data_IF_151594024551
#
_entry.id   IF_151594024551
#
_cell.length_a   1.000
_cell.length_b   1.000
_cell.length_c   1.000
_cell.angle_alpha   90.00
_cell.angle_beta   90.00
_cell.angle_gamma   90.00
#
_symmetry.space_group_name_H-M   'P 1'
#
loop_
_entity.id
_entity.type
_entity.pdbx_description
1 polymer ?
#
# COMPACT_ATOMS: atom_id res chain seq x y z
N UNK A 1 33.37 -30.27 -4.82
CA UNK A 1 32.24 -29.31 -4.62
C UNK A 1 32.99 -28.01 -5.40
N UNK A 2 31.64 -27.68 -6.28
CA UNK A 2 31.73 -26.17 -7.04
C UNK A 2 31.57 -25.01 -6.17
N UNK A 3 32.81 -24.60 -5.80
CA UNK A 3 32.33 -23.27 -4.99
C UNK A 3 31.38 -22.06 -5.27
N UNK A 4 30.23 -21.85 -4.79
CA UNK A 4 29.21 -20.87 -5.72
C UNK A 4 30.29 -19.47 -5.13
N UNK A 5 30.70 -18.77 -6.17
CA UNK A 5 31.42 -17.57 -6.04
C UNK A 5 30.30 -16.24 -6.05
N UNK A 6 30.85 -16.21 -4.57
CA UNK A 6 29.99 -14.92 -4.00
C UNK A 6 30.89 -13.82 -4.29
N UNK A 7 30.20 -13.17 -5.26
CA UNK A 7 30.88 -11.35 -5.82
C UNK A 7 30.04 -10.32 -5.67
N UNK A 8 30.54 -8.83 -6.11
CA UNK A 8 29.59 -7.69 -5.61
C UNK A 8 28.55 -8.05 -6.61
N UNK A 9 28.30 -8.73 -8.07
CA UNK A 9 27.14 -8.58 -8.78
C UNK A 9 26.09 -9.09 -7.99
N UNK A 10 26.34 -10.13 -6.95
CA UNK A 10 25.50 -10.78 -6.07
C UNK A 10 24.65 -9.77 -5.18
N UNK A 11 25.12 -8.47 -5.08
CA UNK A 11 24.08 -6.96 -5.12
C UNK A 11 23.48 -7.10 -5.68
N UNK A 12 22.03 -6.67 -4.80
CA UNK A 12 20.96 -6.62 -6.12
C UNK A 12 20.36 -4.91 -5.27
N UNK A 13 20.13 -4.02 -5.75
CA UNK A 13 19.76 -2.67 -5.33
C UNK A 13 18.28 -2.28 -6.19
N UNK A 14 17.35 -2.90 -4.90
CA UNK A 14 16.15 -2.62 -5.39
C UNK A 14 15.51 -0.97 -5.63
N UNK A 15 14.42 -1.05 -6.76
CA UNK A 15 14.26 0.38 -6.78
C UNK A 15 12.86 0.77 -7.04
N UNK A 16 12.57 2.04 -6.66
CA UNK A 16 11.20 2.10 -6.63
C UNK A 16 10.24 1.52 -5.59
N UNK A 17 8.80 1.07 -6.47
CA UNK A 17 8.50 -0.12 -5.66
C UNK A 17 8.46 -1.72 -5.37
N UNK A 18 9.83 -1.94 -5.90
CA UNK A 18 10.45 -3.04 -5.90
C UNK A 18 10.82 -3.68 -4.42
N UNK A 19 11.12 -2.75 -3.51
CA UNK A 19 10.95 -3.58 -2.14
C UNK A 19 9.77 -3.76 -1.50
N UNK A 20 8.97 -2.91 -2.23
CA UNK A 20 7.82 -3.32 -1.85
C UNK A 20 7.07 -4.96 -1.79
N UNK A 21 7.23 -5.22 -3.14
CA UNK A 21 6.67 -5.91 -3.96
C UNK A 21 7.41 -7.87 -3.56
N UNK A 22 9.26 -6.98 -3.59
CA UNK A 22 9.65 -8.40 -3.07
C UNK A 22 9.64 -8.54 -1.08
N UNK A 23 9.15 -7.86 -0.35
CA UNK A 23 8.93 -7.90 0.74
C UNK A 23 7.35 -7.38 1.27
N UNK A 24 6.56 -7.74 0.60
CA UNK A 24 5.00 -7.09 1.18
C UNK A 24 4.84 -7.17 2.87
N UNK A 25 5.10 -8.38 3.52
CA UNK A 25 5.18 -8.23 5.24
C UNK A 25 5.86 -7.44 5.58
N UNK A 26 6.68 -6.64 5.28
CA UNK A 26 7.03 -5.41 5.95
C UNK A 26 6.33 -4.41 5.89
N UNK A 27 5.92 -3.88 5.20
CA UNK A 27 4.59 -2.70 4.42
C UNK A 27 3.12 -3.01 4.72
N UNK A 28 2.57 -4.35 4.52
CA UNK A 28 1.58 -4.34 4.81
C UNK A 28 1.06 -5.73 5.76
N UNK A 29 -0.11 -5.56 6.33
CA UNK A 29 -0.77 -7.15 6.17
C UNK A 29 -1.02 -8.26 5.46
N UNK A 30 -0.06 -9.24 5.43
CA UNK A 30 0.27 -10.34 4.04
C UNK A 30 -1.34 -11.39 4.43
N UNK A 31 -1.94 -11.42 5.84
CA UNK A 31 -2.49 -12.24 5.76
C UNK A 31 -4.35 -11.93 4.80
N UNK A 32 -4.19 -10.67 5.00
CA UNK A 32 -5.97 -10.21 4.00
C UNK A 32 -5.40 -8.58 3.97
N UNK A 33 -6.15 -8.03 2.68
CA UNK A 33 -5.85 -7.11 2.08
C UNK A 33 -6.84 -5.86 2.89
N UNK A 34 -7.21 -6.22 4.06
CA UNK A 34 -7.80 -4.82 5.13
C UNK A 34 -6.32 -4.01 5.08
N UNK A 35 -5.63 -3.65 5.29
CA UNK A 35 -4.47 -2.98 5.81
C UNK A 35 -3.84 -1.87 4.87
N UNK A 36 -4.17 -2.77 3.40
CA UNK A 36 -4.15 -1.97 1.61
C UNK A 36 -5.53 -0.65 1.88
N UNK A 37 -6.78 -1.50 2.21
CA UNK A 37 -8.07 -0.20 2.54
C UNK A 37 -7.93 0.53 3.40
N UNK A 38 -7.46 0.58 4.78
CA UNK A 38 -7.33 1.45 5.68
C UNK A 38 -6.22 2.47 5.18
N UNK A 39 -5.15 2.07 4.54
CA UNK A 39 -3.83 3.38 3.93
C UNK A 39 -4.56 4.40 3.47
N UNK A 40 -5.56 4.10 2.55
CA UNK A 40 -6.45 4.70 1.60
C UNK A 40 -7.74 5.71 2.31
N UNK A 41 -7.99 4.52 3.37
CA UNK A 41 -9.55 5.85 4.29
C UNK A 41 -8.15 6.42 5.16
N UNK A 42 -7.32 5.84 5.62
CA UNK A 42 -6.35 6.96 6.35
C UNK A 42 -6.32 8.51 5.98
N UNK A 43 -5.98 8.15 4.75
CA UNK A 43 -5.60 9.71 3.73
C UNK A 43 -6.80 10.31 3.70
N UNK A 44 -7.77 9.73 3.68
CA UNK A 44 -9.43 10.26 3.40
C UNK A 44 -10.21 11.09 4.73
N UNK A 45 -9.46 10.58 5.98
CA UNK A 45 -9.82 11.17 7.29
C UNK A 45 -8.72 12.48 7.62
N UNK A 46 -8.24 12.01 6.86
CA UNK A 46 -6.59 13.72 7.51
C UNK A 46 -7.16 14.70 6.09
N UNK A 47 -8.06 14.21 5.45
CA UNK A 47 -8.94 15.50 4.80
C UNK A 47 -9.87 16.28 5.89
N UNK A 48 -10.31 15.03 6.36
CA UNK A 48 -11.28 15.16 7.32
C UNK A 48 -11.34 15.78 8.58
N UNK A 49 -10.34 15.38 8.99
CA UNK A 49 -9.09 16.43 10.19
C UNK A 49 -8.85 17.79 9.85
N UNK A 50 -8.44 17.59 8.80
CA UNK A 50 -8.09 18.84 8.02
C UNK A 50 -9.10 20.10 7.74
N UNK A 51 -10.63 19.43 7.87
CA UNK A 51 -11.73 20.39 7.79
C UNK A 51 -12.12 20.42 6.29
N UNK A 52 -11.50 19.63 5.26
CA UNK A 52 -11.78 19.81 3.83
C UNK A 52 -13.02 18.87 3.23
N UNK A 53 -12.92 17.55 3.98
CA UNK A 53 -13.82 16.46 3.73
C UNK A 53 -15.20 16.04 4.85
N UNK A 54 -16.01 15.70 4.42
CA UNK A 54 -17.26 15.98 5.33
C UNK A 54 -17.65 14.41 5.77
N UNK A 55 -17.71 13.91 4.24
CA UNK A 55 -18.21 12.44 4.04
C UNK A 55 -16.49 11.55 3.10
N UNK A 56 -16.71 10.33 3.85
CA UNK A 56 -16.23 9.44 3.46
C UNK A 56 -17.10 8.08 3.02
N UNK A 57 -16.93 7.55 1.51
CA UNK A 57 -17.49 6.82 1.34
C UNK A 57 -17.15 5.22 1.13
N UNK A 58 -17.10 3.90 1.58
CA UNK A 58 -16.27 2.85 1.51
C UNK A 58 -17.43 1.59 0.35
N UNK A 59 -17.17 1.31 -0.46
CA UNK A 59 -17.53 0.48 -1.41
C UNK A 59 -17.31 -0.82 -1.00
N UNK A 60 -17.33 -2.06 -0.52
CA UNK A 60 -16.89 -3.43 -1.44
C UNK A 60 -17.40 -4.24 -2.48
N UNK A 61 -17.03 -4.22 -3.45
CA UNK A 61 -17.14 -4.66 -5.11
C UNK A 61 -17.44 -5.90 -4.70
N UNK A 62 -18.94 -7.09 -5.80
CA UNK A 62 -18.95 -8.04 -5.27
C UNK A 62 -17.55 -9.19 -5.89
N UNK A 63 -16.48 -8.03 -6.92
CA UNK A 63 -15.03 -8.81 -6.89
C UNK A 63 -14.46 -9.20 -6.14
N UNK A 64 -14.55 -8.06 -4.47
CA UNK A 64 -13.60 -8.13 -3.88
C UNK A 64 -12.84 -6.51 -3.93
N UNK A 65 -13.12 -5.94 -4.97
CA UNK A 65 -12.27 -4.86 -4.86
C UNK A 65 -13.13 -3.66 -4.09
N UNK A 66 -11.89 -2.80 -3.59
CA UNK A 66 -12.78 -1.68 -2.47
C UNK A 66 -12.20 -0.83 -2.98
N UNK A 67 -13.32 0.56 -3.08
CA UNK A 67 -13.02 1.84 -3.40
C UNK A 67 -13.29 2.25 -2.22
N UNK A 68 -12.71 3.57 -2.39
CA UNK A 68 -12.94 4.74 -1.31
C UNK A 68 -12.69 5.90 -2.03
N UNK A 69 -13.85 6.90 -1.51
CA UNK A 69 -14.26 8.11 -2.02
C UNK A 69 -14.26 9.34 -1.16
N UNK A 70 -13.52 10.31 -1.00
CA UNK A 70 -14.17 11.22 0.03
C UNK A 70 -14.51 12.83 -0.94
N UNK A 71 -15.13 13.80 -0.12
CA UNK A 71 -15.26 15.09 -0.87
C UNK A 71 -14.13 15.79 -0.39
N UNK A 72 -12.99 15.36 -0.59
CA UNK A 72 -11.90 16.48 0.35
C UNK A 72 -11.42 17.40 -0.74
N UNK A 73 -10.25 17.52 -0.94
CA UNK A 73 -9.37 18.81 -2.18
C UNK A 73 -9.01 17.80 -3.40
N UNK A 74 -9.32 16.63 -3.44
CA UNK A 74 -8.35 15.63 -4.23
C UNK A 74 -6.41 15.93 -4.24
N UNK A 75 -6.00 15.06 -4.25
CA UNK A 75 -4.50 14.54 -4.61
C UNK A 75 -4.02 16.17 -5.56
#
# INVERSE_FOLDING_TARGET
MSVTQYNASDIEVLQGLEPVQRRPGMYTDTSRPNHLAQEVIDNAVDEALAGHARRIEVTLHEDGSVEVSDDGRGM
#
